data_IF_716345268969
#
_entry.id   IF_716345268969
#
_cell.length_a   1.000
_cell.length_b   1.000
_cell.length_c   1.000
_cell.angle_alpha   90.00
_cell.angle_beta   90.00
_cell.angle_gamma   90.00
#
_symmetry.space_group_name_H-M   'P 1'
#
loop_
_entity.id
_entity.type
_entity.pdbx_description
1 polymer ?
#
# COMPACT_ATOMS: atom_id res chain seq x y z
N UNK A 1 18.56 -37.91 13.77
CA UNK A 1 18.53 -38.00 12.75
C UNK A 1 18.97 -36.15 12.86
N UNK A 2 20.14 -36.64 12.02
CA UNK A 2 20.88 -34.92 12.34
C UNK A 2 19.77 -33.93 11.07
N UNK A 3 18.97 -33.24 11.29
CA UNK A 3 18.95 -32.19 10.40
C UNK A 3 19.91 -31.66 9.79
N UNK A 4 19.68 -31.80 8.32
CA UNK A 4 21.01 -30.46 7.79
C UNK A 4 20.06 -29.95 7.43
N UNK A 5 21.31 -28.75 8.45
CA UNK A 5 20.76 -27.12 8.07
C UNK A 5 21.46 -26.75 6.78
N UNK A 6 20.81 -26.79 5.94
CA UNK A 6 20.89 -26.53 4.19
C UNK A 6 20.07 -25.19 4.16
N UNK A 7 21.27 -24.12 3.15
CA UNK A 7 20.32 -22.99 2.98
C UNK A 7 19.70 -23.90 1.61
N UNK A 8 18.80 -23.10 1.30
CA UNK A 8 18.02 -23.48 0.26
C UNK A 8 17.95 -21.99 -0.80
N UNK A 9 18.74 -21.78 -2.08
CA UNK A 9 18.62 -20.73 -2.60
C UNK A 9 17.48 -20.57 -2.95
N UNK A 10 16.80 -18.99 -2.96
CA UNK A 10 15.35 -19.11 -3.67
C UNK A 10 15.15 -18.43 -4.95
N UNK A 11 14.87 -19.22 -6.00
CA UNK A 11 14.25 -18.49 -7.48
C UNK A 11 13.53 -16.88 -7.82
N UNK A 12 13.90 -16.65 -6.92
CA UNK A 12 13.63 -15.00 -7.58
C UNK A 12 14.06 -14.14 -7.54
N UNK A 13 14.15 -12.60 -8.93
CA UNK A 13 15.05 -11.87 -9.24
C UNK A 13 16.01 -11.78 -8.16
N UNK A 14 17.15 -11.38 -8.47
CA UNK A 14 17.91 -11.21 -7.37
C UNK A 14 18.05 -9.29 -6.68
N UNK A 15 17.36 -8.98 -7.46
CA UNK A 15 16.73 -7.36 -7.20
C UNK A 15 15.33 -7.61 -6.61
N UNK A 16 15.12 -8.44 -6.28
CA UNK A 16 13.53 -8.57 -5.62
C UNK A 16 14.15 -8.59 -3.99
N UNK A 17 12.30 -7.84 -3.31
CA UNK A 17 12.54 -7.99 -1.78
C UNK A 17 11.75 -9.13 -1.81
N UNK A 18 11.94 -9.87 -0.81
CA UNK A 18 11.16 -10.80 -0.07
C UNK A 18 10.91 -10.94 1.20
N UNK A 19 9.86 -11.13 1.80
CA UNK A 19 9.14 -11.31 3.07
C UNK A 19 8.28 -12.78 3.14
N UNK A 20 8.79 -13.74 4.48
CA UNK A 20 8.09 -14.62 4.62
C UNK A 20 7.01 -14.18 5.39
N UNK A 21 6.06 -14.50 5.66
CA UNK A 21 4.42 -14.22 6.34
C UNK A 21 3.53 -15.86 6.24
N UNK A 22 3.40 -16.21 7.82
CA UNK A 22 2.97 -17.52 8.11
C UNK A 22 3.51 -18.51 7.06
N UNK A 23 2.50 -19.07 6.30
CA UNK A 23 3.38 -20.02 5.07
C UNK A 23 3.53 -19.90 3.93
N UNK A 24 3.93 -18.32 3.51
CA UNK A 24 3.41 -17.88 2.07
C UNK A 24 4.91 -16.94 2.32
N UNK A 25 5.51 -17.10 1.23
CA UNK A 25 6.79 -15.74 0.59
C UNK A 25 5.98 -15.09 -0.19
N UNK A 26 6.65 -13.50 0.25
CA UNK A 26 6.24 -12.28 -0.42
C UNK A 26 6.82 -12.09 -1.31
N UNK A 27 6.96 -11.50 -2.38
CA UNK A 27 7.92 -11.12 -3.72
C UNK A 27 7.79 -9.98 -4.23
N UNK A 28 7.92 -8.55 -3.56
CA UNK A 28 8.33 -7.70 -4.27
C UNK A 28 9.26 -7.36 -5.51
N UNK A 29 8.36 -7.58 -6.88
CA UNK A 29 9.69 -7.74 -7.84
C UNK A 29 10.19 -6.08 -8.25
N UNK A 30 11.05 -6.20 -8.30
CA UNK A 30 11.70 -4.78 -8.76
C UNK A 30 12.35 -4.77 -10.09
N UNK A 31 12.32 -6.12 -10.71
CA UNK A 31 12.61 -5.89 -12.36
C UNK A 31 11.46 -6.90 -12.98
N UNK A 32 11.22 -6.62 -14.68
CA UNK A 32 10.00 -7.89 -14.78
C UNK A 32 10.65 -8.92 -14.69
N UNK A 33 9.36 -9.91 -13.90
CA UNK A 33 9.98 -11.39 -13.82
C UNK A 33 9.15 -12.37 -14.57
N UNK A 34 9.50 -13.45 -15.26
CA UNK A 34 8.77 -14.33 -15.39
C UNK A 34 9.06 -15.72 -14.75
N UNK A 35 7.83 -16.43 -14.53
CA UNK A 35 7.92 -17.40 -13.80
C UNK A 35 7.06 -18.61 -13.96
N UNK A 36 7.28 -19.55 -14.32
CA UNK A 36 6.09 -20.48 -15.14
C UNK A 36 5.35 -19.86 -16.08
N UNK A 37 3.84 -20.06 -15.50
CA UNK A 37 3.01 -19.51 -16.60
C UNK A 37 3.37 -17.78 -16.61
N UNK A 38 3.17 -17.22 -15.47
CA UNK A 38 3.49 -15.72 -14.71
C UNK A 38 4.42 -15.16 -15.68
N UNK A 39 3.85 -13.69 -15.18
CA UNK A 39 4.64 -12.61 -15.73
C UNK A 39 4.76 -11.35 -15.05
N UNK A 40 4.89 -11.12 -14.10
CA UNK A 40 5.16 -9.86 -12.76
C UNK A 40 6.07 -8.55 -13.25
N UNK A 41 5.33 -7.61 -13.68
CA UNK A 41 5.97 -6.18 -13.75
C UNK A 41 6.68 -5.66 -12.57
N UNK A 42 7.77 -4.77 -13.13
CA UNK A 42 8.19 -4.14 -11.94
C UNK A 42 7.36 -3.38 -11.02
N UNK A 43 7.58 -3.17 -9.46
CA UNK A 43 6.57 -2.81 -8.46
C UNK A 43 5.50 -3.70 -8.55
N UNK A 44 5.04 -5.01 -9.18
CA UNK A 44 4.29 -5.71 -8.90
C UNK A 44 4.80 -6.57 -7.15
N UNK A 45 3.62 -6.75 -6.68
CA UNK A 45 3.73 -7.43 -5.20
C UNK A 45 2.54 -8.94 -4.93
N UNK A 46 3.54 -10.08 -5.05
CA UNK A 46 3.06 -11.17 -5.36
C UNK A 46 3.11 -12.07 -3.98
N UNK A 47 2.42 -13.23 -3.75
CA UNK A 47 2.44 -14.19 -2.59
C UNK A 47 2.17 -16.03 -3.10
N UNK A 48 3.40 -16.21 -2.69
CA UNK A 48 3.25 -17.77 -3.09
C UNK A 48 3.58 -18.78 -1.37
N UNK A 49 2.86 -19.61 -2.10
CA UNK A 49 2.94 -21.06 -0.77
C UNK A 49 4.35 -21.29 -0.77
N UNK A 50 5.25 -20.95 0.29
CA UNK A 50 6.79 -21.13 0.41
C UNK A 50 6.70 -22.84 0.26
N UNK A 51 6.18 -23.32 1.03
CA UNK A 51 7.07 -24.87 0.43
C UNK A 51 6.93 -25.36 -0.57
N UNK A 52 5.57 -24.95 -1.38
CA UNK A 52 5.60 -25.26 -2.41
C UNK A 52 6.21 -24.83 -3.81
N UNK A 53 7.02 -23.50 -3.64
CA UNK A 53 7.85 -22.55 -4.15
C UNK A 53 9.36 -23.22 -3.98
N UNK A 54 9.74 -23.35 -2.50
CA UNK A 54 11.09 -24.16 -2.61
C UNK A 54 11.53 -25.32 -3.56
N UNK A 55 10.27 -26.37 -3.57
CA UNK A 55 10.00 -27.17 -4.33
C UNK A 55 10.34 -27.38 -5.62
N UNK A 56 9.20 -26.79 -6.43
CA UNK A 56 8.79 -26.48 -7.78
C UNK A 56 8.41 -25.07 -8.10
N UNK A 57 9.35 -23.95 -8.36
CA UNK A 57 8.73 -22.98 -8.45
C UNK A 57 8.22 -22.19 -9.58
N UNK A 58 8.29 -22.71 -10.68
CA UNK A 58 8.10 -23.21 -11.94
C UNK A 58 6.40 -23.43 -12.19
N UNK A 59 5.96 -24.33 -11.20
CA UNK A 59 4.69 -24.66 -10.53
C UNK A 59 3.87 -24.34 -10.00
N UNK A 60 4.51 -23.27 -8.98
CA UNK A 60 4.08 -23.23 -8.38
C UNK A 60 2.45 -21.63 -8.17
N UNK A 61 1.62 -22.01 -7.95
CA UNK A 61 0.59 -21.05 -7.87
C UNK A 61 0.78 -19.85 -7.15
N UNK A 62 0.91 -18.40 -7.96
CA UNK A 62 1.00 -17.22 -7.14
C UNK A 62 0.03 -16.51 -7.24
N UNK A 63 0.21 -15.78 -6.51
CA UNK A 63 -1.48 -14.50 -6.19
C UNK A 63 -0.82 -13.06 -5.90
N UNK A 64 -1.05 -11.94 -7.06
CA UNK A 64 -1.04 -11.33 -7.32
C UNK A 64 -1.30 -10.00 -6.14
N UNK A 65 -1.27 -9.51 -5.37
CA UNK A 65 -1.90 -8.66 -4.24
C UNK A 65 -1.63 -7.15 -5.20
N UNK A 66 -0.96 -7.02 -5.72
CA UNK A 66 -1.04 -5.63 -6.36
C UNK A 66 -0.19 -5.76 -7.67
N UNK A 67 -0.78 -4.90 -8.42
CA UNK A 67 0.30 -4.54 -9.83
C UNK A 67 0.25 -3.47 -10.07
N UNK A 68 1.47 -2.52 -9.95
CA UNK A 68 0.99 -1.29 -10.54
C UNK A 68 0.72 -0.25 -11.88
N UNK A 69 -0.32 0.65 -11.99
CA UNK A 69 -0.40 0.76 -13.15
C UNK A 69 0.21 2.46 -13.11
N UNK A 70 0.18 2.89 -14.54
CA UNK A 70 0.67 4.13 -14.77
C UNK A 70 0.75 5.41 -13.77
N UNK A 71 -0.03 5.28 -12.49
CA UNK A 71 -0.29 6.05 -11.43
C UNK A 71 0.17 5.58 -10.28
N UNK A 72 -0.02 4.32 -9.94
CA UNK A 72 -0.03 3.69 -8.79
C UNK A 72 1.41 3.05 -8.43
N UNK A 73 1.23 2.74 -7.21
CA UNK A 73 2.59 2.51 -5.94
C UNK A 73 2.64 1.95 -5.29
N UNK A 74 3.02 0.89 -4.95
CA UNK A 74 3.28 -0.13 -3.38
C UNK A 74 4.09 1.12 -2.61
N UNK A 75 3.66 1.73 -2.01
CA UNK A 75 4.48 2.42 -0.44
C UNK A 75 5.09 1.57 0.53
N UNK A 76 4.36 0.44 1.05
CA UNK A 76 4.87 -0.85 1.95
C UNK A 76 3.47 -1.50 2.38
N UNK A 77 4.17 -2.72 3.28
CA UNK A 77 2.84 -3.13 4.14
C UNK A 77 3.06 -3.70 5.37
N UNK A 78 1.87 -4.03 5.68
CA UNK A 78 2.12 -4.47 7.42
C UNK A 78 1.36 -5.80 7.58
N UNK A 79 2.24 -6.72 7.93
CA UNK A 79 0.93 -7.76 8.68
C UNK A 79 0.41 -8.36 10.36
N UNK A 80 -0.98 -8.56 10.24
CA UNK A 80 -1.30 -8.47 11.43
C UNK A 80 -2.12 -9.90 11.62
N UNK A 81 -2.18 -10.38 12.53
CA UNK A 81 -2.63 -11.86 12.63
C UNK A 81 -3.53 -12.56 11.80
N UNK A 82 -4.46 -11.79 11.12
CA UNK A 82 -5.60 -12.35 9.93
C UNK A 82 -5.00 -11.17 8.47
N UNK A 83 -4.52 -10.66 8.38
CA UNK A 83 -4.44 -9.62 7.28
C UNK A 83 -3.01 -9.05 7.16
N UNK A 84 -2.94 -8.61 5.64
CA UNK A 84 -2.24 -8.07 4.96
C UNK A 84 -2.30 -6.51 4.65
N UNK A 85 -1.86 -5.58 4.88
CA UNK A 85 -2.53 -4.03 5.06
C UNK A 85 -1.23 -3.37 4.19
N UNK A 86 -1.69 -3.40 2.84
CA UNK A 86 -0.74 -2.60 2.06
C UNK A 86 -1.08 -0.91 2.21
N UNK A 87 -0.09 -0.13 1.97
CA UNK A 87 -0.39 1.39 2.08
C UNK A 87 0.14 1.67 0.48
N UNK A 88 -0.83 2.01 -0.27
CA UNK A 88 -0.20 2.55 -1.93
C UNK A 88 -0.46 4.07 -1.95
N UNK A 89 0.35 4.40 -3.46
CA UNK A 89 0.00 5.46 -3.70
C UNK A 89 -0.64 5.63 -4.83
N UNK A 90 -1.51 6.23 -5.07
CA UNK A 90 -2.13 6.79 -6.36
C UNK A 90 -2.10 8.04 -6.67
N UNK A 91 -1.56 8.43 -8.00
CA UNK A 91 -1.08 9.96 -7.88
C UNK A 91 -0.82 10.44 -6.68
N UNK A 92 0.43 10.14 -6.06
CA UNK A 92 0.54 10.41 -4.80
C UNK A 92 -0.45 10.91 -3.45
N UNK A 93 -1.61 10.59 -3.64
CA UNK A 93 -2.55 10.31 -2.68
C UNK A 93 -2.60 8.59 -1.78
N UNK A 94 -2.78 8.97 -1.19
CA UNK A 94 -2.11 7.30 -0.10
C UNK A 94 -3.78 6.87 0.22
N UNK A 95 -3.53 5.45 -0.39
CA UNK A 95 -4.60 4.33 -0.22
C UNK A 95 -4.15 3.29 0.17
N UNK A 96 -5.51 2.60 0.90
CA UNK A 96 -4.95 1.04 2.26
C UNK A 96 -5.83 0.08 1.12
N UNK A 97 -5.17 -1.08 0.91
CA UNK A 97 -5.62 -2.07 0.49
C UNK A 97 -5.38 -3.42 1.89
N UNK A 98 -6.74 -3.70 1.73
CA UNK A 98 -6.72 -5.43 3.09
C UNK A 98 -6.88 -6.09 2.47
N UNK A 99 -5.83 -7.62 2.46
CA UNK A 99 -6.33 -8.70 2.24
C UNK A 99 -5.76 -9.77 3.17
N UNK A 100 -6.92 -10.50 3.54
CA UNK A 100 -7.36 -11.48 4.52
C UNK A 100 -6.65 -12.48 3.97
N UNK A 101 -5.87 -13.16 4.98
CA UNK A 101 -4.79 -14.46 4.97
C UNK A 101 -6.01 -15.63 5.43
N UNK A 102 -5.70 -16.54 4.02
CA UNK A 102 -6.76 -17.50 4.48
C UNK A 102 -6.00 -18.80 4.18
N UNK A 103 -6.17 -20.03 4.72
CA UNK A 103 -5.34 -21.32 3.78
C UNK A 103 -4.86 -21.34 3.01
N UNK A 104 -5.87 -21.20 2.22
CA UNK A 104 -5.42 -21.58 0.73
C UNK A 104 -5.34 -20.47 -0.12
N UNK A 105 -5.28 -19.49 0.49
CA UNK A 105 -4.52 -18.24 -0.45
C UNK A 105 -4.98 -16.44 0.53
N UNK A 106 -5.62 -15.76 -0.73
CA UNK A 106 -5.49 -15.06 -0.09
C UNK A 106 -7.57 -13.90 -0.47
N UNK A 107 -7.79 -12.72 0.12
CA UNK A 107 -9.27 -12.36 -0.34
C UNK A 107 -8.83 -11.14 0.22
N UNK A 108 -9.14 -9.70 -1.11
CA UNK A 108 -9.11 -8.68 -1.02
C UNK A 108 -10.85 -8.11 -0.16
N UNK A 109 -10.30 -7.66 0.71
CA UNK A 109 -11.56 -7.17 1.73
C UNK A 109 -11.90 -5.84 1.48
N UNK A 110 -10.87 -5.19 1.46
CA UNK A 110 -10.80 -3.63 1.65
C UNK A 110 -9.90 -3.03 0.65
N UNK A 111 -10.33 -2.04 -0.71
CA UNK A 111 -9.69 -0.63 -1.39
C UNK A 111 -9.95 0.48 -0.99
N UNK A 112 -9.31 1.10 -0.36
CA UNK A 112 -10.04 2.81 -0.24
C UNK A 112 -8.96 4.19 -0.39
N UNK A 113 -9.22 4.91 -1.14
CA UNK A 113 -8.66 6.03 -1.18
C UNK A 113 -8.50 6.97 0.03
N UNK A 114 -7.12 7.92 0.44
CA UNK A 114 -7.50 8.77 1.25
C UNK A 114 -8.48 9.80 0.59
N UNK A 115 -9.33 10.54 1.35
CA UNK A 115 -10.61 11.56 0.98
C UNK A 115 -9.54 12.92 0.74
N UNK A 116 -8.61 13.19 1.25
CA UNK A 116 -7.49 14.42 1.45
C UNK A 116 -6.22 14.01 0.85
N UNK A 117 -5.37 14.59 0.73
CA UNK A 117 -4.48 14.74 0.40
C UNK A 117 -3.44 14.90 1.50
N UNK A 118 -3.27 13.37 2.21
CA UNK A 118 -2.33 12.71 3.36
C UNK A 118 -1.40 12.27 3.16
N UNK A 119 -0.13 12.00 4.11
CA UNK A 119 0.50 11.09 4.12
C UNK A 119 0.34 10.01 4.80
N UNK A 120 0.36 8.61 4.61
CA UNK A 120 -0.40 7.57 5.62
C UNK A 120 0.67 6.82 5.44
N UNK A 121 1.14 6.10 7.19
CA UNK A 121 1.70 4.99 7.20
C UNK A 121 1.00 3.61 8.13
N UNK A 122 1.07 2.62 7.91
CA UNK A 122 0.47 1.80 8.68
C UNK A 122 1.01 0.31 9.08
N UNK A 123 1.47 0.43 10.88
CA UNK A 123 2.30 -0.72 11.15
C UNK A 123 1.02 -1.19 12.36
N UNK A 124 1.56 -2.87 12.19
CA UNK A 124 0.92 -3.93 13.32
C UNK A 124 1.47 -3.37 14.47
N UNK A 125 0.21 -3.27 15.40
CA UNK A 125 0.66 -3.50 16.70
C UNK A 125 1.73 -4.97 17.24
N UNK A 126 1.23 -6.09 17.30
CA UNK A 126 1.58 -7.23 17.78
C UNK A 126 0.99 -8.09 16.19
N UNK A 127 2.04 -7.91 15.08
CA UNK A 127 1.51 -8.50 14.03
C UNK A 127 1.12 -10.15 13.77
N UNK A 128 1.78 -10.85 14.91
CA UNK A 128 1.81 -12.51 15.10
C UNK A 128 0.07 -12.35 15.95
N UNK A 129 0.01 -11.73 16.78
CA UNK A 129 -1.35 -12.04 17.58
C UNK A 129 -2.37 -11.11 17.31
N UNK A 130 -2.49 -10.31 17.08
CA UNK A 130 -3.95 -9.65 16.88
C UNK A 130 -4.04 -8.86 15.44
N UNK A 131 -5.00 -8.06 15.60
CA UNK A 131 -5.39 -7.53 14.30
C UNK A 131 -5.45 -5.74 14.37
N UNK A 132 -4.58 -5.12 15.02
CA UNK A 132 -4.22 -3.73 15.52
C UNK A 132 -3.26 -3.35 15.07
N UNK A 133 -3.81 -1.90 14.37
CA UNK A 133 -2.80 -1.38 13.73
C UNK A 133 -2.45 0.18 14.40
N UNK A 134 -0.96 0.55 14.49
CA UNK A 134 -1.25 1.89 14.07
C UNK A 134 -1.32 2.46 12.92
N UNK A 135 -1.94 3.85 13.19
CA UNK A 135 -1.70 4.21 11.36
C UNK A 135 -1.10 5.70 11.85
N UNK A 136 -0.02 6.20 11.04
CA UNK A 136 0.24 7.87 11.60
C UNK A 136 -0.66 8.57 9.98
N UNK A 137 -0.85 9.53 10.45
CA UNK A 137 -1.55 10.39 9.14
C UNK A 137 -1.02 11.87 9.46
N UNK A 138 -0.17 12.34 8.45
CA UNK A 138 0.20 14.04 8.36
C UNK A 138 -0.49 14.82 6.69
N UNK A 139 -0.58 15.69 6.80
CA UNK A 139 -1.12 16.30 5.72
C UNK A 139 0.28 17.85 5.57
N UNK A 140 -0.41 18.55 4.35
CA UNK A 140 0.63 20.17 3.93
C UNK A 140 -0.30 20.86 5.24
N UNK A 141 -0.99 20.61 5.85
CA UNK A 141 -1.71 21.81 7.16
C UNK A 141 -2.09 20.74 8.58
N UNK A 142 -2.14 19.79 8.34
CA UNK A 142 -2.57 18.63 9.41
C UNK A 142 -1.37 18.14 9.95
N UNK A 143 -1.02 18.51 11.40
CA UNK A 143 0.19 17.83 12.06
C UNK A 143 0.12 16.33 11.95
N UNK A 144 1.07 15.65 12.25
CA UNK A 144 0.87 13.90 12.59
C UNK A 144 0.09 13.92 13.86
N UNK A 145 -0.75 12.90 13.41
CA UNK A 145 -1.38 12.14 14.07
C UNK A 145 -1.07 10.98 14.03
N UNK A 146 -0.94 9.90 15.33
CA UNK A 146 -1.25 8.56 15.89
C UNK A 146 -2.71 8.03 16.23
N UNK A 147 -2.81 7.01 15.43
CA UNK A 147 -4.13 6.68 15.68
C UNK A 147 -4.02 4.81 15.82
N UNK A 148 -5.50 4.25 16.97
CA UNK A 148 -5.19 2.90 16.98
C UNK A 148 -6.31 2.67 15.94
N UNK A 149 -6.32 1.40 15.69
CA UNK A 149 -7.93 0.87 14.61
C UNK A 149 -7.17 -1.12 14.72
N UNK A 150 -8.32 -1.87 14.78
CA UNK A 150 -8.75 -2.66 14.87
C UNK A 150 -9.61 -3.29 13.22
N UNK A 151 -8.32 -3.85 12.41
CA UNK A 151 -8.62 -4.63 10.95
C UNK A 151 -10.38 -4.96 11.06
N UNK A 152 -11.15 -6.29 11.48
CA UNK A 152 -11.73 -6.73 11.44
C UNK A 152 -13.49 -5.54 12.06
N UNK A 153 -12.97 -4.91 13.07
CA UNK A 153 -13.96 -3.83 13.37
C UNK A 153 -14.12 -2.26 12.31
N UNK A 154 -13.14 -2.39 11.73
CA UNK A 154 -13.12 -1.49 10.14
C UNK A 154 -14.20 -2.13 8.86
N UNK A 155 -13.42 -3.70 8.91
CA UNK A 155 -14.14 -4.38 7.54
C UNK A 155 -15.44 -4.93 8.05
N UNK A 156 -16.27 -4.45 9.56
CA UNK A 156 -17.54 -5.06 10.17
C UNK A 156 -18.38 -3.25 9.84
N UNK A 157 -17.39 -2.18 9.95
CA UNK A 157 -19.10 -1.23 10.00
C UNK A 157 -18.85 -0.79 8.57
N UNK A 158 -18.27 -0.91 7.74
CA UNK A 158 -18.30 -0.27 6.23
C UNK A 158 -18.10 1.28 6.05
N UNK A 159 -17.70 1.74 7.14
CA UNK A 159 -17.20 3.25 7.15
C UNK A 159 -15.48 3.43 6.73
N UNK A 160 -15.27 4.46 7.02
CA UNK A 160 -13.88 5.26 5.62
C UNK A 160 -12.99 4.26 6.89
N UNK A 161 -11.81 4.10 6.31
CA UNK A 161 -10.47 3.37 7.54
C UNK A 161 -10.22 4.95 8.03
N UNK A 162 -10.67 6.10 7.70
CA UNK A 162 -10.11 7.21 7.88
C UNK A 162 -10.63 7.94 9.10
N UNK A 163 -12.20 7.37 9.14
CA UNK A 163 -12.87 7.97 10.01
C UNK A 163 -13.11 7.20 11.15
N UNK A 164 -12.96 5.99 11.54
CA UNK A 164 -13.03 4.68 12.09
C UNK A 164 -11.63 4.63 13.53
N UNK A 165 -10.52 5.32 12.70
CA UNK A 165 -9.13 5.01 13.27
C UNK A 165 -9.31 6.21 14.87
N UNK A 166 -8.96 5.82 15.92
CA UNK A 166 -9.50 6.25 16.77
C UNK A 166 -8.05 7.03 16.80
N UNK A 167 -8.02 8.57 17.28
CA UNK A 167 -6.92 9.66 17.68
C UNK A 167 -6.03 9.09 18.81
N UNK A 168 -5.17 8.28 19.31
CA UNK A 168 -4.91 8.38 20.46
C UNK A 168 -3.64 9.53 20.85
N UNK A 169 -3.30 10.19 19.89
CA UNK A 169 -2.02 11.34 19.85
C UNK A 169 -1.62 12.01 19.04
N UNK A 170 -1.69 13.40 18.99
CA UNK A 170 -1.56 14.44 17.79
C UNK A 170 -0.33 15.49 18.64
N UNK A 171 0.39 16.07 17.19
CA UNK A 171 1.50 16.52 17.24
C UNK A 171 0.50 18.05 17.32
N UNK A 172 0.75 18.88 18.17
CA UNK A 172 0.43 20.25 18.26
C UNK A 172 0.62 21.06 16.67
N UNK A 173 -0.60 21.75 16.38
CA UNK A 173 -0.45 22.92 15.17
C UNK A 173 0.69 23.76 15.72
N UNK A 174 1.83 24.12 14.53
CA UNK A 174 2.28 25.04 14.76
C UNK A 174 2.51 26.47 13.65
N UNK A 175 1.23 26.46 13.06
CA UNK A 175 0.55 27.49 12.49
C UNK A 175 -0.29 27.64 12.66
N UNK A 176 -1.60 29.05 12.09
CA UNK A 176 -2.86 28.96 11.98
C UNK A 176 -2.80 28.58 10.63
N UNK A 177 -4.15 27.21 10.39
CA UNK A 177 -4.05 26.48 9.14
C UNK A 177 -5.27 26.93 8.25
N UNK A 178 -6.97 27.24 9.21
CA UNK A 178 -8.20 27.47 8.80
C UNK A 178 -8.48 27.98 8.05
N UNK A 179 -7.78 29.34 7.75
CA UNK A 179 -7.84 29.30 5.91
C UNK A 179 -6.99 29.15 4.62
N UNK A 180 -6.30 28.12 4.81
CA UNK A 180 -5.61 27.25 4.33
C UNK A 180 -6.38 26.52 3.34
N UNK A 181 -5.83 26.11 1.91
CA UNK A 181 -5.91 24.98 1.04
C UNK A 181 -5.06 24.21 0.70
N UNK A 182 -5.42 22.87 0.18
CA UNK A 182 -4.02 22.32 -0.20
C UNK A 182 -4.84 22.05 -1.85
N UNK A 183 -4.26 21.74 -2.99
CA UNK A 183 -4.65 21.50 -4.00
C UNK A 183 -3.48 20.81 -4.54
N UNK A 184 -3.71 19.69 -5.05
CA UNK A 184 -2.88 18.99 -5.97
C UNK A 184 -3.02 19.43 -7.61
N UNK A 185 -2.11 19.99 -8.47
CA UNK A 185 -1.60 20.49 -9.91
C UNK A 185 -1.17 19.53 -10.63
N UNK A 186 -0.96 19.33 -12.14
CA UNK A 186 0.26 18.96 -12.69
C UNK A 186 0.57 19.63 -13.73
N UNK A 187 1.99 20.23 -13.66
CA UNK A 187 2.86 20.39 -14.80
C UNK A 187 3.42 19.69 -16.19
N UNK A 188 3.30 20.12 -17.31
CA UNK A 188 3.65 19.76 -18.21
C UNK A 188 5.23 19.88 -18.49
N UNK A 189 6.10 18.63 -18.46
CA UNK A 189 7.74 18.53 -18.40
C UNK A 189 8.00 18.98 -20.15
N UNK A 190 9.10 19.19 -20.43
CA UNK A 190 9.51 19.18 -22.09
C UNK A 190 8.86 18.20 -22.76
N UNK A 191 9.44 16.89 -21.86
CA UNK A 191 9.22 15.67 -22.81
C UNK A 191 8.00 14.99 -22.46
N UNK A 192 6.95 15.75 -22.23
CA UNK A 192 5.33 15.49 -21.96
C UNK A 192 5.08 14.76 -20.33
N UNK A 193 5.78 14.98 -19.64
CA UNK A 193 5.81 13.80 -18.32
C UNK A 193 5.04 14.79 -17.40
N UNK A 194 4.05 14.09 -17.05
CA UNK A 194 2.93 14.87 -15.88
C UNK A 194 4.13 14.80 -14.98
N UNK A 195 4.56 16.28 -14.03
CA UNK A 195 5.24 16.21 -12.96
C UNK A 195 4.28 16.71 -11.96
N UNK A 196 3.48 15.58 -10.76
CA UNK A 196 2.50 16.61 -9.63
C UNK A 196 3.62 17.95 -8.73
N UNK A 197 2.50 18.69 -8.34
CA UNK A 197 2.76 19.69 -7.48
C UNK A 197 1.37 20.06 -6.94
N UNK A 198 1.26 20.29 -5.24
CA UNK A 198 1.13 20.67 -4.46
C UNK A 198 1.35 22.83 -4.62
N UNK A 199 -0.18 23.19 -4.22
CA UNK A 199 0.03 24.07 -3.85
C UNK A 199 -0.97 24.58 -2.52
N UNK A 200 -0.13 25.03 -1.46
CA UNK A 200 -0.61 25.43 -0.07
C UNK A 200 -0.84 27.16 -0.21
N UNK A 201 -1.98 27.66 -0.17
CA UNK A 201 -2.11 28.92 0.08
C UNK A 201 -3.77 29.29 0.67
N UNK A 202 -3.97 30.20 0.85
CA UNK A 202 -5.74 30.96 1.66
C UNK A 202 -6.65 30.88 0.69
N UNK A 203 -6.21 31.42 -0.68
CA UNK A 203 -6.91 32.18 -1.69
C UNK A 203 -6.73 31.52 -2.78
N UNK A 204 -6.86 29.64 -2.75
CA UNK A 204 -6.86 29.00 -4.01
C UNK A 204 -8.05 29.25 -5.10
N UNK A 205 -8.06 29.65 -6.51
CA UNK A 205 -8.84 29.11 -7.31
C UNK A 205 -9.09 27.70 -7.84
N UNK A 206 -10.12 27.89 -7.66
CA UNK A 206 -10.96 26.38 -7.69
C UNK A 206 -9.90 24.94 -8.60
N UNK A 207 -9.88 24.20 -8.41
CA UNK A 207 -8.79 22.99 -9.22
C UNK A 207 -9.96 22.73 -10.60
N UNK A 208 -8.93 23.02 -11.43
CA UNK A 208 -9.40 22.74 -13.24
C UNK A 208 -9.16 21.33 -13.53
N UNK A 209 -10.22 20.53 -13.43
CA UNK A 209 -9.99 19.15 -13.67
C UNK A 209 -10.43 19.58 -15.34
N UNK A 210 -9.61 20.09 -15.89
CA UNK A 210 -9.40 20.20 -17.65
C UNK A 210 -9.49 18.69 -17.81
N UNK A 211 -10.86 17.70 -17.93
CA UNK A 211 -10.78 16.68 -18.78
C UNK A 211 -11.13 17.46 -20.40
N UNK A 212 -10.22 17.57 -20.87
CA UNK A 212 -10.38 18.18 -22.64
C UNK A 212 -10.45 16.71 -22.94
N UNK A 213 -12.27 15.91 -23.06
CA UNK A 213 -12.25 15.21 -23.99
C UNK A 213 -12.52 15.79 -25.42
N UNK A 214 -11.32 15.65 -26.17
CA UNK A 214 -11.51 16.00 -27.79
C UNK A 214 -11.92 15.01 -28.16
N UNK A 215 -13.77 15.19 -28.54
CA UNK A 215 -14.30 14.41 -29.29
C UNK A 215 -14.06 14.74 -31.40
N UNK A 216 -14.24 14.02 -31.95
CA UNK A 216 -13.53 14.01 -33.44
C UNK A 216 -13.86 14.92 -34.11
#
# INVERSE_FOLDING_TARGET
EEEEEGWTMLEVPETASVSCIGSFLLVLVKDDWEVGRYKFKQGSLVAVQLESFLQEPQRSEFTLLFEPSDTTFLQGWCKTKGFLVLTLLDQVKSSLRIWKMQEDGWVCELHQSSPDISTINVMAVEGEDEDQVWLTRSSYIEPTSLSLLHVNDLLSSKTSFFDEAFVVKRLPHMFQHRDMKVTQHFATSKDGTRVPFFLIARDLPASSSSSSSSSS
#
